data_IF_122022869641
#
_entry.id   IF_122022869641
#
_cell.length_a   1.000
_cell.length_b   1.000
_cell.length_c   1.000
_cell.angle_alpha   90.00
_cell.angle_beta   90.00
_cell.angle_gamma   90.00
#
_symmetry.space_group_name_H-M   'P 1'
#
loop_
_entity.id
_entity.type
_entity.pdbx_description
1 polymer ?
#
# COMPACT_ATOMS: atom_id res chain seq x y z
N UNK A 1 -5.10 16.28 6.03
CA UNK A 1 -4.35 15.48 4.84
C UNK A 1 -4.32 13.99 4.89
N UNK A 2 -4.45 13.08 4.14
CA UNK A 2 -4.53 11.66 4.82
C UNK A 2 -3.60 10.81 3.88
N UNK A 3 -2.50 10.23 4.67
CA UNK A 3 -1.57 9.29 3.59
C UNK A 3 -1.58 7.83 3.74
N UNK A 4 -1.85 6.92 2.97
CA UNK A 4 -1.73 5.56 3.16
C UNK A 4 -0.87 4.86 2.42
N UNK A 5 -0.07 4.09 3.06
CA UNK A 5 1.33 3.57 2.21
C UNK A 5 1.13 2.09 2.17
N UNK A 6 0.96 1.80 1.33
CA UNK A 6 1.01 0.36 0.74
C UNK A 6 2.18 -0.01 0.24
N UNK A 7 2.69 -1.47 0.88
CA UNK A 7 3.54 -2.22 0.61
C UNK A 7 3.32 -3.56 0.11
N UNK A 8 4.48 -4.08 -0.28
CA UNK A 8 4.07 -5.15 -1.32
C UNK A 8 5.22 -6.49 -0.37
N UNK A 9 4.45 -7.30 0.39
CA UNK A 9 5.50 -8.21 1.23
C UNK A 9 5.76 -7.94 2.59
N UNK A 10 5.97 -8.65 3.55
CA UNK A 10 6.61 -8.39 4.98
C UNK A 10 8.39 -8.90 4.95
N UNK A 11 8.64 -7.60 5.56
CA UNK A 11 10.06 -7.68 5.91
C UNK A 11 10.28 -8.39 7.37
N UNK A 12 11.30 -9.21 7.04
CA UNK A 12 11.47 -10.20 8.43
C UNK A 12 13.00 -9.40 8.83
N UNK A 13 13.66 -8.00 8.55
CA UNK A 13 14.37 -7.32 9.08
C UNK A 13 14.07 -6.59 10.62
N UNK A 14 14.12 -7.25 11.63
CA UNK A 14 14.10 -6.64 13.21
C UNK A 14 14.56 -5.23 13.13
N UNK A 15 15.12 -4.23 12.51
CA UNK A 15 15.77 -3.03 12.76
C UNK A 15 14.88 -2.11 11.36
N UNK A 16 14.04 -2.78 10.44
CA UNK A 16 13.12 -2.36 9.53
C UNK A 16 11.47 -2.34 10.37
N UNK A 17 11.84 -3.40 10.93
CA UNK A 17 10.66 -3.03 11.70
C UNK A 17 10.43 -2.20 12.94
N UNK A 18 11.50 -2.34 14.11
CA UNK A 18 11.41 -0.85 14.97
C UNK A 18 11.52 0.19 14.41
N UNK A 19 12.01 0.62 12.94
CA UNK A 19 11.59 1.44 12.65
C UNK A 19 10.59 1.89 11.88
N UNK A 20 9.93 1.36 11.27
CA UNK A 20 8.49 1.72 10.62
C UNK A 20 7.66 1.99 11.90
N UNK A 21 7.85 0.73 12.85
CA UNK A 21 6.67 1.03 14.21
C UNK A 21 7.08 2.74 14.62
N UNK A 22 7.93 3.14 14.94
CA UNK A 22 8.61 4.17 15.59
C UNK A 22 8.18 5.58 14.95
N UNK A 23 8.46 5.20 13.83
CA UNK A 23 7.76 5.96 12.52
C UNK A 23 6.51 6.72 12.42
N UNK A 24 5.85 5.23 12.26
CA UNK A 24 4.44 5.26 11.95
C UNK A 24 3.64 5.77 13.37
N UNK A 25 3.98 5.83 14.34
CA UNK A 25 3.77 6.03 15.50
C UNK A 25 3.73 7.94 15.32
N UNK A 26 5.11 8.08 15.32
CA UNK A 26 5.61 9.65 15.04
C UNK A 26 4.55 10.49 14.47
N UNK A 27 4.17 9.88 13.06
CA UNK A 27 3.11 10.40 12.00
C UNK A 27 2.16 10.46 12.50
N UNK A 28 1.26 9.32 13.32
CA UNK A 28 -0.17 9.28 13.56
C UNK A 28 0.10 10.60 14.59
N UNK A 29 0.79 11.16 14.80
CA UNK A 29 0.58 12.76 16.07
C UNK A 29 0.43 13.68 14.84
N UNK A 30 0.67 13.82 14.02
CA UNK A 30 0.61 15.02 13.11
C UNK A 30 -0.03 14.56 11.98
N UNK A 31 -0.50 14.00 11.27
CA UNK A 31 -1.37 13.07 10.13
C UNK A 31 -2.41 11.58 10.26
N UNK A 32 -2.94 12.04 9.87
CA UNK A 32 -3.66 10.28 9.61
C UNK A 32 -3.09 9.61 8.75
N UNK A 33 -2.26 8.32 9.15
CA UNK A 33 -1.20 7.91 8.29
C UNK A 33 -1.86 5.88 8.67
N UNK A 34 -1.52 5.61 7.51
CA UNK A 34 -2.12 4.31 7.78
C UNK A 34 -1.36 2.81 6.70
N UNK A 35 -1.21 1.92 7.46
CA UNK A 35 0.07 1.35 6.61
C UNK A 35 -0.82 0.36 6.52
N UNK A 36 -0.68 -0.30 5.35
CA UNK A 36 -0.96 -1.59 4.31
C UNK A 36 -0.07 -2.18 4.23
N UNK A 37 0.16 -3.84 3.99
CA UNK A 37 0.90 -5.11 3.64
C UNK A 37 -0.19 -5.86 2.73
N UNK A 38 0.02 -6.20 1.36
CA UNK A 38 -0.57 -6.60 0.83
C UNK A 38 0.72 -8.14 0.76
N UNK A 39 0.30 -8.72 0.17
CA UNK A 39 1.23 -10.47 0.50
C UNK A 39 1.62 -10.31 -0.91
N UNK A 40 2.99 -10.76 -1.39
CA UNK A 40 3.32 -10.51 -2.38
C UNK A 40 2.91 -11.18 -3.59
N UNK A 41 2.35 -11.54 -4.67
CA UNK A 41 1.45 -12.45 -5.50
C UNK A 41 2.58 -13.11 -6.49
N UNK A 42 3.31 -13.85 -5.65
CA UNK A 42 4.11 -14.78 -6.55
C UNK A 42 3.66 -16.02 -7.00
N UNK A 43 2.23 -16.22 -7.32
CA UNK A 43 1.83 -17.17 -7.95
C UNK A 43 0.46 -16.78 -8.71
N UNK A 44 0.45 -15.46 -9.47
CA UNK A 44 -0.68 -15.52 -10.64
C UNK A 44 -0.09 -15.74 -12.18
N UNK A 45 0.27 -16.70 -12.35
CA UNK A 45 0.10 -17.20 -13.73
C UNK A 45 -1.32 -17.76 -13.65
N UNK A 46 -2.12 -16.84 -14.27
CA UNK A 46 -3.38 -16.58 -15.07
C UNK A 46 -4.39 -15.55 -14.38
N UNK A 47 -3.42 -14.71 -14.59
CA UNK A 47 -4.87 -13.23 -14.84
C UNK A 47 -4.25 -12.29 -16.26
N UNK A 48 -4.36 -13.26 -17.53
CA UNK A 48 -3.97 -12.06 -18.30
C UNK A 48 -6.01 -12.34 -19.10
N UNK A 49 -6.34 -11.36 -18.47
CA UNK A 49 -7.50 -10.47 -19.96
C UNK A 49 -7.02 -9.14 -19.28
N UNK A 50 -7.08 -8.35 -20.25
CA UNK A 50 -7.07 -6.80 -20.13
C UNK A 50 -9.07 -6.28 -20.72
N UNK A 51 -9.26 -5.65 -19.67
CA UNK A 51 -10.99 -5.16 -19.99
C UNK A 51 -10.20 -3.48 -19.72
N UNK A 52 -10.01 -2.73 -20.60
CA UNK A 52 -10.41 -1.50 -21.21
C UNK A 52 -12.25 -0.92 -21.04
N UNK A 53 -12.31 -0.55 -20.09
CA UNK A 53 -13.62 0.46 -20.27
C UNK A 53 -14.02 0.97 -18.53
N UNK A 54 -13.24 1.78 -18.59
CA UNK A 54 -13.56 3.11 -17.32
C UNK A 54 -13.61 4.37 -18.53
N UNK A 55 -14.42 3.89 -18.96
CA UNK A 55 -15.23 5.44 -19.38
C UNK A 55 -14.92 6.95 -19.03
N UNK A 56 -14.68 7.49 -20.22
CA UNK A 56 -14.89 9.06 -20.26
C UNK A 56 -16.33 9.48 -19.81
N UNK A 57 -16.53 10.31 -19.16
CA UNK A 57 -17.78 10.78 -18.62
C UNK A 57 -17.29 11.44 -17.30
N UNK A 58 -16.66 12.21 -16.74
CA UNK A 58 -17.31 13.92 -16.84
C UNK A 58 -16.37 14.88 -17.06
N UNK A 59 -15.85 15.45 -18.15
CA UNK A 59 -15.58 16.68 -18.39
C UNK A 59 -16.83 17.23 -19.33
N UNK A 60 -17.78 17.85 -18.02
CA UNK A 60 -18.74 19.22 -18.18
C UNK A 60 -19.45 19.06 -16.49
#
# INVERSE_FOLDING_TARGET
MNIKLIAIGKTDNKNLIALIADYSKRLGFYIKFEFEVIPDLKKVKTYRKPNKKIRKESLF
#
